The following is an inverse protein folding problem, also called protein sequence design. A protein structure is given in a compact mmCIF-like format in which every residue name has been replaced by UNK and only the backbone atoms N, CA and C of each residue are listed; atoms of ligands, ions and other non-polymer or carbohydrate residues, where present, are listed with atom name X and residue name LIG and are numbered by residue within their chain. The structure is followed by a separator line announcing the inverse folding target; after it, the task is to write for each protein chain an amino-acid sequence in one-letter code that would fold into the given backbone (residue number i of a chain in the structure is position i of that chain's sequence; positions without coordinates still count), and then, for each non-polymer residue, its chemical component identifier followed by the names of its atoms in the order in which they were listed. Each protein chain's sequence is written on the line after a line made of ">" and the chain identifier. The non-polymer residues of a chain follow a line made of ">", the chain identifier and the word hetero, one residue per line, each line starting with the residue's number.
data_IF_090512720576
#
_entry.id   IF_090512720576
#
_cell.length_a   1.000
_cell.length_b   1.000
_cell.length_c   1.000
_cell.angle_alpha   90.00
_cell.angle_beta   90.00
_cell.angle_gamma   90.00
#
_symmetry.space_group_name_H-M   'P 1'
#
loop_
_entity.id
_entity.type
_entity.pdbx_description
1 polymer ?
#
# COMPACT_ATOMS: atom_id res chain seq x y z
N UNK A 1 24.09 20.45 -14.99
CA UNK A 1 23.61 19.75 -13.56
C UNK A 1 24.21 18.50 -14.19
N UNK A 2 25.11 18.03 -12.74
CA UNK A 2 25.67 16.44 -12.60
C UNK A 2 24.51 15.71 -12.77
N UNK A 3 24.33 14.41 -13.18
CA UNK A 3 23.64 13.19 -12.50
C UNK A 3 23.15 13.44 -11.30
N UNK A 4 24.01 13.53 -10.67
CA UNK A 4 23.77 13.14 -8.68
C UNK A 4 23.06 14.31 -8.52
N UNK A 5 23.08 15.62 -8.72
CA UNK A 5 22.76 16.67 -8.43
C UNK A 5 21.19 16.80 -8.72
N UNK A 6 20.67 16.17 -10.09
CA UNK A 6 19.61 16.00 -10.41
C UNK A 6 18.41 15.04 -9.80
N UNK A 7 19.27 13.62 -9.22
CA UNK A 7 18.98 12.94 -8.24
C UNK A 7 18.95 13.53 -7.33
N UNK A 8 19.40 14.48 -6.54
CA UNK A 8 18.90 15.19 -4.62
C UNK A 8 18.29 16.06 -5.30
N UNK A 9 18.06 16.68 -6.02
CA UNK A 9 16.88 17.76 -6.09
C UNK A 9 15.49 16.82 -6.34
N UNK A 10 15.62 16.03 -6.76
CA UNK A 10 14.13 15.38 -7.49
C UNK A 10 13.61 15.13 -5.97
N UNK A 11 14.63 14.12 -4.88
CA UNK A 11 14.44 13.87 -3.88
C UNK A 11 14.00 14.88 -2.48
N UNK A 12 14.69 15.87 -2.85
CA UNK A 12 14.71 16.63 -1.80
C UNK A 12 12.77 17.41 -2.55
N UNK A 13 12.95 17.52 -3.57
CA UNK A 13 11.09 17.98 -3.88
C UNK A 13 10.09 17.30 -3.34
N UNK A 14 10.60 16.06 -3.68
CA UNK A 14 9.76 14.59 -2.80
C UNK A 14 9.32 14.71 -2.39
N UNK A 15 10.43 14.98 -1.02
CA UNK A 15 10.02 15.13 0.53
C UNK A 15 9.56 16.57 0.56
N UNK A 16 9.91 17.06 0.36
CA UNK A 16 9.41 18.41 -0.06
C UNK A 16 7.49 18.26 0.23
N UNK A 17 6.86 17.53 -1.03
CA UNK A 17 6.14 17.12 -1.60
C UNK A 17 5.47 16.41 -0.71
N UNK A 18 6.19 15.25 0.12
CA UNK A 18 5.28 14.78 0.68
C UNK A 18 4.85 15.03 1.98
N UNK A 19 5.90 15.60 2.69
CA UNK A 19 5.84 16.44 3.58
C UNK A 19 4.55 17.71 3.84
N UNK A 20 4.15 18.40 2.98
CA UNK A 20 3.30 18.92 2.79
C UNK A 20 2.06 18.38 2.32
N UNK A 21 1.75 17.51 1.68
CA UNK A 21 0.58 16.71 1.11
C UNK A 21 -0.09 16.11 2.77
N UNK A 22 0.92 15.29 3.51
CA UNK A 22 0.73 15.24 4.69
C UNK A 22 -0.23 15.93 5.52
N UNK A 23 0.58 16.69 5.68
CA UNK A 23 0.26 18.61 6.66
C UNK A 23 -0.82 19.04 5.69
N UNK A 24 -1.08 18.91 4.41
CA UNK A 24 -2.28 19.40 4.05
C UNK A 24 -3.70 18.06 3.88
N UNK A 25 -3.04 17.35 4.46
CA UNK A 25 -4.34 16.20 4.56
C UNK A 25 -5.15 16.12 5.79
N UNK A 26 -4.53 16.94 6.97
CA UNK A 26 -5.40 17.47 8.26
C UNK A 26 -6.64 17.60 8.07
N UNK A 27 -7.29 18.58 7.21
CA UNK A 27 -8.98 18.80 6.73
C UNK A 27 -9.46 17.58 6.25
N UNK A 28 -8.49 16.77 5.29
CA UNK A 28 -8.99 16.51 5.07
C UNK A 28 -9.65 14.59 5.53
N UNK A 29 -8.52 14.42 6.79
CA UNK A 29 -8.70 13.49 7.51
C UNK A 29 -10.39 13.35 7.95
N UNK A 30 -10.86 15.22 8.62
CA UNK A 30 -11.59 15.57 9.23
C UNK A 30 -13.18 14.63 8.12
N UNK A 31 -13.52 15.52 6.81
CA UNK A 31 -13.37 15.22 6.18
C UNK A 31 -14.20 14.06 5.39
N UNK A 32 -13.04 12.82 5.39
CA UNK A 32 -13.01 11.77 5.17
C UNK A 32 -13.40 10.35 6.20
N UNK A 33 -13.61 11.14 7.53
CA UNK A 33 -14.31 10.84 8.75
C UNK A 33 -15.41 11.00 8.75
N UNK A 34 -15.93 12.22 8.52
CA UNK A 34 -17.25 12.28 8.23
C UNK A 34 -17.95 11.38 6.88
N UNK A 35 -17.67 11.49 6.18
CA UNK A 35 -17.96 10.84 4.64
C UNK A 35 -17.99 9.33 4.88
N UNK A 36 -17.35 8.65 6.00
CA UNK A 36 -16.97 7.48 6.33
C UNK A 36 -18.46 7.20 7.47
N UNK A 37 -19.13 8.27 8.16
CA UNK A 37 -20.26 7.91 9.05
C UNK A 37 -21.71 7.68 8.21
N UNK A 38 -21.63 8.20 6.73
CA UNK A 38 -22.67 8.05 5.79
C UNK A 38 -22.68 7.29 4.69
N UNK A 39 -21.29 6.96 4.33
CA UNK A 39 -20.86 5.71 3.10
C UNK A 39 -19.70 5.56 3.21
N UNK A 40 -19.56 4.17 3.72
CA UNK A 40 -18.23 3.62 3.71
C UNK A 40 -17.49 3.31 2.26
N UNK A 41 -18.55 3.05 1.10
CA UNK A 41 -17.64 2.67 -0.03
C UNK A 41 -17.56 4.04 -0.33
N UNK A 42 -17.80 5.20 -0.33
CA UNK A 42 -17.45 6.71 -1.04
C UNK A 42 -16.26 6.97 -0.16
N UNK A 43 -16.00 6.84 1.16
CA UNK A 43 -14.83 6.77 1.86
C UNK A 43 -13.63 6.44 1.74
N UNK A 44 -13.94 5.00 0.96
CA UNK A 44 -13.00 3.97 0.72
C UNK A 44 -12.15 4.50 -1.11
N UNK A 45 -13.62 4.87 -1.64
CA UNK A 45 -13.01 5.47 -3.27
C UNK A 45 -12.19 6.64 -3.28
N UNK A 46 -12.89 7.45 -2.34
CA UNK A 46 -12.11 8.90 -2.17
C UNK A 46 -11.40 8.77 -1.48
N UNK A 47 -10.77 8.31 -0.58
CA UNK A 47 -9.33 8.08 0.43
C UNK A 47 -8.44 7.41 -0.77
N UNK A 48 -8.35 6.51 -1.17
CA UNK A 48 -7.73 6.11 -2.48
C UNK A 48 -7.46 6.57 -3.43
N UNK A 49 -8.24 7.55 -4.41
CA UNK A 49 -8.09 8.75 -5.03
C UNK A 49 -7.27 9.87 -5.09
N UNK A 50 -7.40 10.13 -3.33
CA UNK A 50 -6.69 11.24 -2.74
C UNK A 50 -4.85 10.51 -2.95
N UNK A 51 -5.02 9.41 -2.39
CA UNK A 51 -3.49 9.09 -2.12
C UNK A 51 -3.14 8.74 -3.76
N UNK A 52 -3.71 7.92 -4.41
CA UNK A 52 -3.34 7.45 -5.71
C UNK A 52 -2.75 9.09 -6.33
N UNK A 53 -3.43 10.01 -6.27
CA UNK A 53 -3.46 10.96 -6.79
C UNK A 53 -2.01 11.66 -6.07
N UNK A 54 -1.73 11.56 -4.97
CA UNK A 54 -0.16 11.81 -3.95
C UNK A 54 0.27 11.54 -4.76
N UNK A 55 0.31 9.86 -5.12
CA UNK A 55 1.78 8.88 -5.47
C UNK A 55 2.04 9.03 -6.77
N UNK A 56 0.86 9.36 -7.82
CA UNK A 56 1.03 9.76 -9.20
C UNK A 56 2.13 10.94 -9.21
N UNK A 57 2.06 12.28 -8.47
CA UNK A 57 3.00 13.24 -8.25
C UNK A 57 4.06 12.63 -7.54
N UNK A 58 4.32 12.15 -7.19
CA UNK A 58 5.88 11.70 -6.60
C UNK A 58 6.51 10.84 -7.57
N UNK A 59 5.52 10.20 -8.26
CA UNK A 59 5.96 9.34 -9.16
C UNK A 59 6.71 10.19 -10.53
N UNK A 60 5.93 11.57 -10.86
CA UNK A 60 5.87 12.43 -11.67
C UNK A 60 7.75 13.02 -11.36
N UNK A 61 7.23 13.65 -10.64
CA UNK A 61 8.54 14.38 -9.11
C UNK A 61 9.90 13.62 -9.68
N UNK A 62 9.85 11.90 -9.03
CA UNK A 62 11.08 11.31 -8.55
C UNK A 62 11.32 10.89 -10.60
N UNK A 63 10.59 11.17 -11.66
CA UNK A 63 10.92 10.88 -12.75
C UNK A 63 11.08 8.93 -12.96
N UNK A 64 10.46 8.36 -11.70
CA UNK A 64 10.22 6.95 -12.25
C UNK A 64 9.18 6.77 -13.76
N UNK A 65 9.87 5.68 -14.28
CA UNK A 65 9.43 5.28 -15.78
C UNK A 65 8.85 3.68 -15.19
N UNK A 66 7.34 3.37 -15.47
CA UNK A 66 6.76 2.46 -15.38
C UNK A 66 6.40 1.58 -16.67
N UNK A 67 6.88 0.48 -16.53
CA UNK A 67 6.22 -0.62 -17.57
C UNK A 67 5.29 -1.67 -17.21
N UNK A 68 4.23 -1.74 -17.49
CA UNK A 68 3.26 -2.74 -16.73
C UNK A 68 2.92 -3.55 -17.98
N UNK A 69 3.05 -4.40 -17.45
CA UNK A 69 2.85 -5.94 -18.81
C UNK A 69 1.28 -7.00 -17.65
N UNK A 70 0.34 -7.14 -18.23
CA UNK A 70 -0.54 -8.01 -18.21
C UNK A 70 -1.84 -7.60 -16.84
N UNK A 71 -1.57 -6.02 -16.74
CA UNK A 71 -2.42 -5.51 -16.30
C UNK A 71 -4.07 -6.15 -16.85
N UNK A 72 -4.07 -6.49 -17.62
CA UNK A 72 -6.15 -6.95 -17.97
C UNK A 72 -6.07 -8.36 -17.48
N UNK A 73 -5.13 -8.90 -17.28
CA UNK A 73 -5.39 -10.18 -15.94
C UNK A 73 -6.21 -9.82 -14.59
N UNK A 74 -5.80 -8.59 -14.24
CA UNK A 74 -6.19 -8.34 -13.03
C UNK A 74 -7.64 -8.26 -12.76
N UNK A 75 -8.50 -9.22 -11.83
CA UNK A 75 -9.57 -9.30 -11.79
C UNK A 75 -10.36 -7.71 -11.33
N UNK A 76 -11.23 -7.28 -12.03
CA UNK A 76 -12.19 -6.15 -11.66
C UNK A 76 -13.10 -6.28 -10.98
N UNK A 77 -13.97 -7.64 -10.44
CA UNK A 77 -15.37 -7.40 -10.48
C UNK A 77 -15.08 -7.71 -8.74
N UNK A 78 -14.11 -8.72 -8.20
CA UNK A 78 -13.45 -8.96 -6.68
C UNK A 78 -12.49 -8.40 -6.29
N UNK A 79 -12.40 -8.96 -5.17
CA UNK A 79 -11.32 -8.77 -4.81
C UNK A 79 -10.38 -9.50 -4.40
N UNK A 80 -8.76 -9.42 -4.68
CA UNK A 80 -7.92 -9.89 -4.94
C UNK A 80 -6.84 -10.13 -3.93
N UNK A 81 -5.59 -11.31 -3.58
CA UNK A 81 -4.57 -10.93 -2.72
C UNK A 81 -3.40 -10.58 -3.78
N UNK A 82 -2.72 -9.51 -3.52
CA UNK A 82 -1.76 -9.47 -4.41
C UNK A 82 -0.90 -9.84 -3.90
N UNK A 83 0.26 -10.53 -4.45
CA UNK A 83 1.47 -10.87 -4.26
C UNK A 83 2.61 -10.06 -5.15
N UNK A 84 3.88 -9.61 -4.24
CA UNK A 84 4.99 -9.23 -4.87
C UNK A 84 5.91 -9.42 -4.01
N UNK A 85 7.51 -9.37 -5.09
CA UNK A 85 8.57 -9.36 -4.52
C UNK A 85 8.49 -7.61 -3.99
N UNK A 86 9.96 -7.30 -2.68
CA UNK A 86 10.29 -6.51 -2.41
C UNK A 86 11.61 -5.94 -2.11
N UNK A 87 11.57 -4.52 -2.73
CA UNK A 87 12.81 -4.04 -3.75
C UNK A 87 13.15 -2.58 -2.85
N UNK A 88 11.78 -1.95 -3.12
CA UNK A 88 11.94 -0.32 -2.59
C UNK A 88 10.98 -0.14 -2.08
N UNK A 89 11.07 1.36 -1.77
CA UNK A 89 9.65 1.98 -1.06
C UNK A 89 8.50 2.24 -2.85
N UNK A 90 9.49 2.19 -3.55
CA UNK A 90 8.28 2.39 -4.60
C UNK A 90 8.05 1.29 -5.52
N UNK A 91 7.77 0.16 -4.94
CA UNK A 91 7.14 -0.85 -5.05
C UNK A 91 5.82 -0.60 -4.17
N UNK A 92 5.40 0.14 -3.77
CA UNK A 92 4.19 0.40 -2.84
C UNK A 92 3.32 1.50 -3.57
N UNK A 93 4.49 2.69 -3.94
CA UNK A 93 3.78 3.50 -4.96
C UNK A 93 3.43 3.11 -6.36
N UNK A 94 4.23 2.56 -6.97
CA UNK A 94 3.92 1.96 -8.55
C UNK A 94 2.61 0.79 -8.35
N UNK A 95 2.30 -0.09 -7.41
CA UNK A 95 1.56 -1.02 -7.49
C UNK A 95 0.10 -0.49 -6.90
N UNK A 96 0.15 0.59 -5.92
CA UNK A 96 -1.24 1.43 -5.57
C UNK A 96 -1.84 1.75 -6.51
N UNK A 97 -0.91 3.34 -7.05
CA UNK A 97 -1.54 3.41 -8.08
C UNK A 97 -2.67 2.93 -9.71
N UNK A 98 -2.23 1.64 -9.19
CA UNK A 98 -2.79 0.29 -10.40
C UNK A 98 -3.72 -0.46 -10.01
N UNK A 99 -4.21 -0.58 -8.23
CA UNK A 99 -5.16 -1.08 -8.08
C UNK A 99 -6.17 -0.23 -8.13
N UNK A 100 -7.55 -1.24 -8.69
CA UNK A 100 -8.34 -1.08 -9.62
C UNK A 100 -9.72 -0.96 -8.54
N UNK A 101 -9.26 -1.48 -6.74
CA UNK A 101 -10.29 -1.56 -5.74
C UNK A 101 -9.77 -0.96 -4.44
N UNK A 102 -10.08 -0.64 -3.53
CA UNK A 102 -9.44 -0.06 -2.37
C UNK A 102 -8.79 -1.58 -1.42
N UNK A 103 -7.72 -1.19 -1.15
CA UNK A 103 -6.17 -2.17 -1.12
C UNK A 103 -5.48 -2.27 0.10
N UNK A 104 -6.02 -2.99 0.81
CA UNK A 104 -5.05 -2.64 1.86
C UNK A 104 -3.39 -3.49 1.98
N UNK A 105 -2.44 -2.87 2.40
CA UNK A 105 -1.08 -3.38 2.63
C UNK A 105 -0.97 -4.08 3.94
N UNK A 106 -0.25 -5.27 4.31
CA UNK A 106 0.70 -5.73 5.15
C UNK A 106 1.97 -4.64 5.57
N UNK A 107 1.91 -4.05 6.51
CA UNK A 107 3.01 -3.10 6.90
C UNK A 107 3.37 -3.45 8.23
N UNK A 108 4.65 -3.04 8.51
CA UNK A 108 5.61 -2.93 9.80
C UNK A 108 4.93 -2.06 10.42
N UNK A 109 4.56 -2.67 11.84
CA UNK A 109 3.58 -2.06 12.90
C UNK A 109 4.38 -0.42 13.36
N UNK A 110 5.85 -0.68 13.47
CA UNK A 110 6.60 0.31 13.51
C UNK A 110 5.88 2.16 12.56
N UNK A 111 5.38 1.77 11.59
CA UNK A 111 4.79 2.89 10.77
C UNK A 111 3.17 3.41 11.51
N UNK A 112 2.68 2.77 12.62
CA UNK A 112 1.79 3.59 13.01
C UNK A 112 2.18 4.12 14.10
N UNK A 113 3.55 4.37 14.14
CA UNK A 113 3.90 5.87 15.23
C UNK A 113 4.21 7.28 14.05
N UNK A 114 4.19 6.89 12.74
CA UNK A 114 4.61 7.99 11.76
C UNK A 114 3.20 8.69 11.67
N UNK A 115 3.17 10.15 12.48
CA UNK A 115 1.68 10.81 12.27
C UNK A 115 1.57 11.01 11.04
N UNK A 116 0.10 11.15 10.70
CA UNK A 116 -0.48 11.65 9.13
C UNK A 116 -0.56 10.56 8.49
N UNK A 117 0.33 9.92 8.47
CA UNK A 117 1.03 8.35 7.23
C UNK A 117 0.23 7.21 7.65
N UNK A 118 0.35 7.48 9.43
CA UNK A 118 -0.51 6.19 9.92
C UNK A 118 -2.19 6.05 9.76
N UNK A 119 -2.81 7.43 9.53
CA UNK A 119 -3.95 7.80 9.44
C UNK A 119 -4.20 7.55 7.75
N UNK A 120 -3.80 7.89 6.98
CA UNK A 120 -4.00 7.34 5.76
C UNK A 120 -3.87 5.98 5.43
N UNK A 121 -2.93 5.29 5.93
CA UNK A 121 -3.32 3.70 5.68
C UNK A 121 -3.97 3.45 6.21
N UNK A 122 -4.29 3.65 7.31
CA UNK A 122 -6.01 2.95 7.84
C UNK A 122 -6.86 3.08 7.44
N UNK A 123 -6.86 4.26 6.28
CA UNK A 123 -7.99 4.50 5.69
C UNK A 123 -8.17 3.62 4.63
N UNK A 124 -6.91 3.51 3.79
CA UNK A 124 -6.68 2.63 2.93
C UNK A 124 -6.73 0.77 3.30
N UNK A 125 -7.19 0.84 4.38
CA UNK A 125 -7.70 -0.54 4.96
C UNK A 125 -6.24 -1.23 5.13
N UNK A 126 -4.99 -0.90 5.34
CA UNK A 126 -3.64 -1.25 5.65
C UNK A 126 -3.20 -2.24 7.22
N UNK A 127 -3.21 -3.26 7.08
CA UNK A 127 -2.73 -3.68 8.62
C UNK A 127 -1.06 -3.51 8.44
N UNK A 128 -1.33 -3.91 10.04
CA UNK A 128 -0.01 -3.51 10.47
C UNK A 128 0.74 -5.02 11.40
N UNK A 129 1.81 -5.60 11.14
CA UNK A 129 2.31 -6.52 11.24
C UNK A 129 3.38 -6.55 12.73
N UNK A 130 3.43 -6.90 13.32
CA UNK A 130 4.64 -7.20 14.74
C UNK A 130 5.00 -8.33 14.03
N UNK A 131 6.71 -8.03 13.16
CA UNK A 131 7.35 -9.70 13.13
C UNK A 131 7.66 -10.62 13.98
N UNK A 132 7.60 -10.17 15.90
CA UNK A 132 8.21 -10.71 16.44
C UNK A 132 7.39 -11.42 17.32
N UNK A 133 6.00 -11.06 16.86
CA UNK A 133 4.86 -11.35 18.11
C UNK A 133 3.92 -12.75 16.71
N UNK A 134 4.08 -13.85 16.98
CA UNK A 134 3.36 -14.85 16.15
C UNK A 134 1.82 -14.50 16.32
N UNK A 135 1.62 -14.50 17.95
CA UNK A 135 0.32 -14.60 17.63
C UNK A 135 -0.59 -13.13 16.86
N UNK A 136 -0.22 -11.89 16.96
CA UNK A 136 -0.29 -10.91 16.27
C UNK A 136 -0.35 -11.13 15.04
N UNK A 137 0.62 -11.31 14.44
CA UNK A 137 0.82 -12.06 12.88
C UNK A 137 -0.41 -12.99 12.53
N UNK A 138 -0.53 -14.03 13.26
CA UNK A 138 -1.98 -14.53 12.91
C UNK A 138 -3.27 -14.03 13.44
N UNK A 139 -3.34 -13.19 13.71
CA UNK A 139 -4.45 -11.81 13.95
C UNK A 139 -4.82 -11.18 13.00
N UNK A 140 -3.22 -11.03 12.44
CA UNK A 140 -3.41 -10.02 11.65
C UNK A 140 -3.76 -10.32 9.74
N UNK A 141 -3.25 -11.94 10.19
CA UNK A 141 -4.07 -12.75 8.43
C UNK A 141 -5.31 -13.15 9.08
N UNK A 142 -5.83 -13.45 10.01
CA UNK A 142 -7.41 -13.33 10.16
C UNK A 142 -8.21 -12.09 9.58
N UNK A 143 -7.50 -10.97 10.20
CA UNK A 143 -8.07 -9.25 9.78
C UNK A 143 -8.02 -9.70 8.44
N UNK A 144 -6.81 -9.74 7.68
CA UNK A 144 -6.51 -10.00 6.22
C UNK A 144 -7.50 -10.87 5.35
N UNK A 145 -7.87 -11.64 5.69
CA UNK A 145 -9.72 -13.14 5.54
C UNK A 145 -10.47 -12.06 5.43
N UNK A 146 -10.90 -11.45 6.41
CA UNK A 146 -12.15 -10.68 6.67
C UNK A 146 -12.21 -9.72 5.85
N UNK A 147 -11.36 -8.92 5.45
CA UNK A 147 -10.83 -8.28 4.47
C UNK A 147 -11.58 -8.21 2.70
N UNK A 148 -10.43 -9.36 2.89
CA UNK A 148 -11.16 -10.00 1.45
C UNK A 148 -12.42 -10.33 1.34
N UNK A 149 -12.73 -11.39 2.24
CA UNK A 149 -14.50 -11.35 2.55
C UNK A 149 -15.16 -10.34 2.41
N UNK A 150 -14.75 -9.24 2.53
CA UNK A 150 -15.57 -8.07 2.49
C UNK A 150 -15.34 -6.98 1.44
N UNK A 151 -14.68 -7.71 -0.03
CA UNK A 151 -14.58 -6.82 -0.55
C UNK A 151 -13.66 -6.04 -0.61
N UNK A 152 -12.64 -5.86 0.26
CA UNK A 152 -11.16 -5.56 0.08
C UNK A 152 -10.61 -6.34 -0.09
N UNK A 153 -9.26 -5.57 -1.27
CA UNK A 153 -7.81 -6.55 -1.79
C UNK A 153 -6.83 -6.63 -0.79
N UNK A 154 -5.97 -7.51 -0.90
CA UNK A 154 -4.91 -7.49 0.18
C UNK A 154 -3.55 -7.64 -0.59
N UNK A 155 -2.53 -6.45 -0.35
CA UNK A 155 -1.07 -6.79 -1.02
C UNK A 155 -0.57 -6.70 0.41
N UNK A 156 0.62 -8.02 -0.21
CA UNK A 156 1.51 -8.51 0.95
C UNK A 156 2.61 -9.12 0.19
N UNK A 157 3.93 -8.20 0.72
CA UNK A 157 5.25 -9.06 0.27
C UNK A 157 5.68 -10.09 0.99
N UNK A 158 5.37 -10.80 0.61
CA UNK A 158 5.88 -12.72 1.48
C UNK A 158 7.43 -12.61 1.99
N UNK A 159 8.03 -11.85 1.22
CA UNK A 159 10.07 -11.87 1.81
C UNK A 159 9.60 -11.05 3.03
N UNK A 160 8.55 -10.03 3.50
CA UNK A 160 8.65 -9.26 4.83
C UNK A 160 9.76 -8.12 5.52
N UNK A 161 10.47 -8.38 4.20
CA UNK A 161 11.64 -6.88 4.04
C UNK A 161 11.97 -6.94 2.79
N UNK A 162 12.36 -5.72 2.29
CA UNK A 162 13.27 -5.37 1.45
C UNK A 162 14.52 -5.91 1.03
N UNK A 163 14.83 -7.00 -0.01
CA UNK A 163 15.72 -7.65 -0.73
C UNK A 163 16.40 -6.29 -1.29
N UNK A 164 17.46 -6.60 -0.97
CA UNK A 164 18.86 -5.24 -1.56
C UNK A 164 19.92 -6.18 -2.81
N UNK A 165 19.30 -7.88 -2.85
CA UNK A 165 20.62 -8.42 -3.96
C UNK A 165 19.63 -8.36 -5.00
N UNK A 166 20.09 -8.16 -6.27
CA UNK A 166 19.51 -8.45 -7.55
C UNK A 166 19.20 -9.52 -7.79
N UNK A 167 17.99 -9.58 -8.58
CA UNK A 167 17.98 -11.61 -9.38
C UNK A 167 17.87 -12.27 -8.25
N UNK A 168 17.84 -12.25 -6.53
CA UNK A 168 17.14 -13.09 -5.89
C UNK A 168 15.76 -12.81 -5.24
N UNK A 169 15.51 -13.90 -4.71
CA UNK A 169 14.36 -13.57 -3.53
C UNK A 169 14.71 -13.83 -2.22
N UNK A 170 13.86 -13.29 -1.02
CA UNK A 170 14.06 -13.81 0.20
C UNK A 170 13.55 -14.79 0.33
N UNK A 171 13.26 -15.48 1.48
CA UNK A 171 12.38 -16.99 1.92
C UNK A 171 11.06 -16.01 2.34
N UNK A 172 10.13 -17.00 1.50
CA UNK A 172 8.49 -16.18 1.94
C UNK A 172 7.84 -16.82 3.03
N UNK A 173 7.37 -15.94 3.41
CA UNK A 173 6.14 -16.41 4.97
C UNK A 173 5.16 -17.01 4.42
N UNK A 174 5.17 -18.10 4.39
CA UNK A 174 4.19 -18.92 3.82
C UNK A 174 2.73 -18.77 4.52
N UNK A 175 2.59 -17.96 5.92
CA UNK A 175 1.37 -17.87 6.83
C UNK A 175 0.30 -16.81 5.57
N UNK A 176 1.38 -15.69 5.00
CA UNK A 176 0.54 -14.82 4.16
C UNK A 176 -0.59 -15.72 3.02
N UNK A 177 -0.22 -16.81 2.50
CA UNK A 177 -1.15 -17.57 1.46
C UNK A 177 -1.80 -18.34 2.24
N UNK A 178 -2.59 -18.14 3.31
CA UNK A 178 -3.35 -18.71 4.05
C UNK A 178 -5.07 -18.25 3.67
N UNK A 179 -4.28 -16.64 3.53
CA UNK A 179 -5.13 -15.47 3.07
C UNK A 179 -6.35 -16.15 1.54
N UNK A 180 -5.09 -16.71 0.69
CA UNK A 180 -5.85 -17.19 -0.53
C UNK A 180 -6.59 -18.38 -0.25
N UNK A 181 -6.06 -19.77 0.40
CA UNK A 181 -6.30 -20.73 0.86
C UNK A 181 -7.82 -20.67 1.73
N UNK A 182 -8.03 -20.18 2.54
CA UNK A 182 -8.97 -19.88 3.22
C UNK A 182 -10.16 -19.01 2.70
N UNK A 183 -10.22 -18.13 1.62
CA UNK A 183 -11.23 -17.19 0.72
C UNK A 183 -10.98 -17.52 -0.56
N UNK A 184 -10.36 -18.57 -0.91
CA UNK A 184 -10.63 -19.10 -2.42
C UNK A 184 -10.69 -18.09 -3.44
N UNK A 185 -10.62 -16.51 -2.79
CA UNK A 185 -9.83 -15.29 -3.73
C UNK A 185 -8.50 -15.60 -4.86
N UNK A 186 -8.70 -15.16 -5.84
CA UNK A 186 -7.61 -15.37 -6.79
C UNK A 186 -6.13 -14.10 -6.08
N UNK A 187 -4.97 -15.10 -7.04
CA UNK A 187 -3.95 -14.68 -6.34
C UNK A 187 -3.19 -14.10 -7.68
#
# INVERSE_FOLDING_TARGET
>A
MTYGGIVMLRFIITALFVTLFLICSIPLFFIEWIIGKFNMDIKNRSSLAIVNWAFRVVLLISGVKITVIGEENVPKDQAVLYIGNHRSFYDIITTYVRVPHPTGYIAKKELLKVPLLSIWMKYLHCLFLDRKDIKQGMQTILTAIDKIKSGISIFVFPEGTRNKVEGTFLPFHEGCFKIATKTGCPI
#
